data_IF_033968416037
#
_entry.id   IF_033968416037
#
_cell.length_a   1.000
_cell.length_b   1.000
_cell.length_c   1.000
_cell.angle_alpha   90.00
_cell.angle_beta   90.00
_cell.angle_gamma   90.00
#
_symmetry.space_group_name_H-M   'P 1'
#
loop_
_entity.id
_entity.type
_entity.pdbx_description
1 polymer ?
#
# COMPACT_ATOMS: atom_id res chain seq x y z
N UNK A 1 -6.09 -19.22 -8.36
CA UNK A 1 -4.52 -19.96 -7.78
C UNK A 1 -5.29 -19.80 -6.31
N UNK A 2 -4.61 -21.29 -6.01
CA UNK A 2 -5.00 -21.94 -4.59
C UNK A 2 -4.16 -20.94 -3.15
N UNK A 3 -3.64 -20.40 -3.62
CA UNK A 3 -2.61 -19.68 -2.67
C UNK A 3 -3.48 -17.87 -2.54
N UNK A 4 -4.37 -17.32 -3.27
CA UNK A 4 -4.86 -16.55 -2.71
C UNK A 4 -6.45 -16.85 -2.11
N UNK A 5 -6.42 -16.52 -1.01
CA UNK A 5 -7.29 -16.68 0.24
C UNK A 5 -8.30 -15.37 0.19
N UNK A 6 -7.71 -14.45 -0.17
CA UNK A 6 -7.94 -12.77 0.54
C UNK A 6 -9.34 -12.64 -0.13
N UNK A 7 -9.70 -13.09 -1.25
CA UNK A 7 -11.58 -13.07 -1.69
C UNK A 7 -12.14 -14.04 -1.45
N UNK A 8 -12.85 -14.33 -0.57
CA UNK A 8 -13.87 -15.21 -0.08
C UNK A 8 -14.78 -15.60 -1.18
N UNK A 9 -15.14 -14.36 -2.24
CA UNK A 9 -16.37 -14.47 -2.99
C UNK A 9 -15.76 -15.09 -3.83
N UNK A 10 -14.46 -15.03 -4.52
CA UNK A 10 -14.01 -15.36 -5.41
C UNK A 10 -13.40 -17.25 -5.40
N UNK A 11 -12.78 -17.58 -3.80
CA UNK A 11 -12.58 -18.43 -4.23
C UNK A 11 -13.47 -19.60 -3.39
N UNK A 12 -14.46 -19.30 -2.21
CA UNK A 12 -15.27 -20.30 -1.64
C UNK A 12 -16.48 -20.25 -2.35
N UNK A 13 -16.43 -20.63 -3.74
CA UNK A 13 -17.72 -21.00 -4.73
C UNK A 13 -17.60 -22.53 -4.40
N UNK A 14 -18.61 -23.18 -4.12
CA UNK A 14 -18.48 -24.64 -4.15
C UNK A 14 -19.11 -25.22 -5.61
N UNK A 15 -19.49 -24.81 -6.02
CA UNK A 15 -19.87 -24.93 -7.69
C UNK A 15 -20.09 -23.88 -8.80
N UNK A 16 -19.72 -23.87 -9.84
CA UNK A 16 -19.79 -23.11 -10.97
C UNK A 16 -20.17 -23.89 -12.21
N UNK A 17 -21.26 -23.41 -13.05
CA UNK A 17 -22.23 -23.89 -14.14
C UNK A 17 -22.90 -23.69 -14.54
N UNK A 18 -22.09 -23.57 -15.87
CA UNK A 18 -22.62 -22.51 -17.23
C UNK A 18 -24.00 -22.62 -17.93
N UNK A 19 -25.09 -21.96 -17.02
CA UNK A 19 -26.44 -22.84 -17.16
C UNK A 19 -26.95 -22.45 -19.20
N UNK A 20 -26.29 -21.31 -19.60
CA UNK A 20 -26.32 -21.07 -21.06
C UNK A 20 -25.09 -20.42 -21.52
N UNK A 21 -25.36 -19.78 -22.50
CA UNK A 21 -24.47 -19.39 -23.11
C UNK A 21 -23.80 -17.77 -22.30
N UNK A 22 -25.47 -17.07 -21.73
CA UNK A 22 -24.43 -15.54 -21.14
C UNK A 22 -25.18 -15.83 -19.81
N UNK A 23 -24.83 -17.28 -19.28
CA UNK A 23 -25.61 -17.42 -17.40
C UNK A 23 -24.66 -17.55 -16.89
N UNK A 24 -23.92 -17.63 -15.98
CA UNK A 24 -22.73 -18.51 -15.09
C UNK A 24 -23.88 -18.42 -13.61
N UNK A 25 -23.64 -19.92 -12.79
CA UNK A 25 -24.45 -19.94 -11.86
C UNK A 25 -23.35 -20.13 -10.74
N UNK A 26 -23.05 -19.36 -9.71
CA UNK A 26 -22.12 -19.85 -8.39
C UNK A 26 -23.13 -20.28 -7.47
N UNK A 27 -22.38 -21.65 -6.99
CA UNK A 27 -22.97 -21.57 -5.93
C UNK A 27 -21.80 -21.76 -4.21
N UNK A 28 -22.04 -21.17 -3.08
CA UNK A 28 -21.52 -21.26 -2.25
C UNK A 28 -22.46 -21.65 -1.32
N UNK A 29 -21.74 -22.44 -0.19
CA UNK A 29 -22.55 -23.28 0.86
C UNK A 29 -22.74 -22.27 2.43
N UNK A 30 -22.20 -20.93 2.26
CA UNK A 30 -22.41 -20.01 3.06
C UNK A 30 -22.73 -18.51 2.33
N UNK A 31 -23.85 -17.80 2.63
CA UNK A 31 -24.28 -16.64 2.08
C UNK A 31 -23.21 -15.64 2.18
N UNK A 32 -22.72 -15.01 1.20
CA UNK A 32 -21.64 -14.36 1.56
C UNK A 32 -21.74 -12.81 0.56
N UNK A 33 -21.99 -11.58 1.45
CA UNK A 33 -22.88 -10.80 0.64
C UNK A 33 -21.79 -9.48 -0.57
N UNK A 34 -20.73 -9.75 0.02
CA UNK A 34 -19.77 -9.34 -0.57
C UNK A 34 -18.91 -9.68 -2.20
N UNK A 35 -19.80 -10.60 -2.26
CA UNK A 35 -18.95 -11.12 -3.79
C UNK A 35 -18.76 -10.29 -4.75
N UNK A 36 -19.68 -9.81 -5.50
CA UNK A 36 -19.80 -8.62 -6.43
C UNK A 36 -18.90 -7.81 -5.98
N UNK A 37 -18.50 -6.82 -4.88
CA UNK A 37 -17.35 -6.46 -4.91
C UNK A 37 -15.84 -7.11 -4.89
N UNK A 38 -15.81 -8.20 -4.09
CA UNK A 38 -14.59 -9.37 -4.37
C UNK A 38 -14.81 -9.30 -6.22
N UNK A 39 -15.59 -9.59 -7.25
CA UNK A 39 -14.92 -9.56 -8.51
C UNK A 39 -14.77 -8.34 -9.21
N UNK A 40 -15.34 -7.05 -8.75
CA UNK A 40 -14.33 -5.78 -8.77
C UNK A 40 -13.30 -5.45 -8.81
N UNK A 41 -12.27 -6.57 -7.91
CA UNK A 41 -10.71 -6.51 -7.84
C UNK A 41 -10.12 -6.56 -9.33
N UNK A 42 -9.77 -6.15 -9.97
CA UNK A 42 -8.79 -5.94 -11.79
C UNK A 42 -7.98 -6.83 -11.48
N UNK A 43 -7.00 -7.11 -10.38
CA UNK A 43 -5.80 -7.94 -10.58
C UNK A 43 -6.13 -9.43 -10.47
N UNK A 44 -7.45 -9.50 -10.14
CA UNK A 44 -7.99 -10.99 -9.82
C UNK A 44 -8.80 -11.61 -10.70
N UNK A 45 -9.89 -10.57 -11.09
CA UNK A 45 -11.03 -10.64 -11.32
C UNK A 45 -11.23 -10.77 -12.82
N UNK A 46 -10.09 -10.04 -13.98
CA UNK A 46 -9.82 -9.56 -15.16
C UNK A 46 -10.10 -10.56 -16.08
N UNK A 47 -11.39 -10.50 -17.12
CA UNK A 47 -11.96 -11.26 -17.60
C UNK A 47 -10.70 -11.70 -19.11
N UNK A 48 -10.31 -12.77 -19.33
CA UNK A 48 -9.30 -13.58 -20.05
C UNK A 48 -10.13 -14.34 -21.10
N UNK A 49 -9.41 -14.00 -22.20
CA UNK A 49 -10.03 -14.64 -23.53
C UNK A 49 -9.52 -16.10 -22.84
N UNK A 50 -10.49 -16.98 -23.59
CA UNK A 50 -10.40 -18.32 -23.66
C UNK A 50 -9.09 -18.91 -24.50
N UNK A 51 -8.91 -18.28 -25.70
CA UNK A 51 -7.92 -18.65 -26.60
C UNK A 51 -6.58 -18.47 -25.46
N UNK A 52 -6.13 -17.65 -25.09
CA UNK A 52 -5.19 -17.63 -24.01
C UNK A 52 -4.97 -18.28 -22.90
N UNK A 53 -6.18 -18.83 -22.85
CA UNK A 53 -6.42 -19.81 -21.74
C UNK A 53 -5.77 -20.93 -22.23
N UNK A 54 -6.01 -21.66 -23.80
CA UNK A 54 -5.67 -22.40 -24.37
C UNK A 54 -4.24 -22.85 -24.45
N UNK A 55 -3.93 -21.75 -25.10
CA UNK A 55 -1.91 -21.43 -25.54
C UNK A 55 -1.46 -21.80 -24.22
N UNK A 56 -1.38 -22.41 -23.07
CA UNK A 56 -1.12 -22.77 -21.56
C UNK A 56 -0.32 -22.19 -21.40
N UNK A 57 0.30 -21.01 -21.77
CA UNK A 57 1.17 -20.26 -20.71
C UNK A 57 0.99 -19.14 -20.15
N UNK A 58 0.73 -19.15 -18.84
CA UNK A 58 0.26 -17.42 -18.42
C UNK A 58 1.59 -16.71 -18.03
N UNK A 59 2.17 -17.49 -18.16
CA UNK A 59 3.74 -16.49 -17.47
C UNK A 59 4.19 -15.96 -18.86
N UNK A 60 3.99 -16.37 -20.23
CA UNK A 60 4.46 -15.77 -21.25
C UNK A 60 2.95 -14.79 -21.95
N UNK A 61 3.43 -13.49 -22.05
CA UNK A 61 2.32 -12.50 -22.37
C UNK A 61 2.50 -12.16 -23.88
N UNK A 62 1.22 -13.22 -24.78
CA UNK A 62 2.05 -13.78 -26.05
C UNK A 62 0.59 -12.79 -26.30
N UNK A 63 0.12 -11.85 -26.15
CA UNK A 63 -1.07 -11.33 -27.00
C UNK A 63 -1.74 -10.81 -25.72
N UNK A 64 -2.21 -9.99 -25.53
CA UNK A 64 -3.08 -9.68 -24.64
C UNK A 64 -5.13 -9.40 -25.59
N UNK A 65 -5.75 -9.93 -24.68
CA UNK A 65 -7.00 -10.01 -25.48
C UNK A 65 -8.06 -9.92 -24.02
N UNK A 66 -8.13 -8.44 -23.72
CA UNK A 66 -8.81 -7.43 -22.78
C UNK A 66 -9.89 -7.35 -23.31
N UNK A 67 -10.76 -6.47 -22.14
CA UNK A 67 -12.49 -6.01 -22.99
C UNK A 67 -12.42 -4.72 -22.91
N UNK A 68 -11.07 -3.92 -22.89
CA UNK A 68 -10.75 -2.68 -22.04
C UNK A 68 -10.64 -1.40 -23.45
N UNK A 69 -10.47 -0.93 -22.96
CA UNK A 69 -10.73 0.86 -24.12
C UNK A 69 -9.37 1.08 -25.13
N UNK A 70 -8.57 0.45 -24.59
CA UNK A 70 -7.17 0.58 -25.44
C UNK A 70 -6.94 -0.75 -25.65
N UNK A 71 -5.96 -1.56 -26.75
CA UNK A 71 -5.58 -2.79 -27.56
C UNK A 71 -3.63 -2.44 -27.23
N UNK A 72 -3.14 -3.72 -26.52
CA UNK A 72 -1.67 -3.56 -26.53
C UNK A 72 -1.60 -3.78 -27.89
N UNK A 73 -0.16 -2.90 -28.32
CA UNK A 73 0.12 -2.89 -29.26
C UNK A 73 1.46 -2.96 -29.60
N UNK A 74 2.79 -2.41 -28.55
CA UNK A 74 4.16 -2.77 -28.72
C UNK A 74 4.58 -2.81 -26.99
N UNK A 75 5.71 -3.43 -27.35
CA UNK A 75 6.71 -3.43 -25.91
C UNK A 75 7.96 -3.77 -26.11
N UNK A 76 8.95 -2.24 -25.55
CA UNK A 76 10.06 -2.48 -25.83
C UNK A 76 10.84 -2.30 -23.99
N UNK A 77 11.46 -3.46 -24.00
CA UNK A 77 12.01 -3.68 -22.50
C UNK A 77 12.67 -2.27 -22.05
N UNK A 78 12.72 -2.04 -21.16
CA UNK A 78 13.77 -0.49 -20.63
C UNK A 78 13.05 0.34 -21.31
N UNK A 79 12.10 0.83 -21.90
CA UNK A 79 11.55 1.63 -22.84
C UNK A 79 10.46 2.11 -22.76
N UNK A 80 9.74 1.31 -23.40
CA UNK A 80 8.05 1.81 -23.53
C UNK A 80 7.05 0.47 -23.81
N UNK A 81 5.79 0.81 -23.23
CA UNK A 81 4.67 0.04 -23.86
C UNK A 81 3.66 1.06 -24.37
N UNK A 82 3.18 0.61 -25.91
CA UNK A 82 2.18 1.48 -26.59
C UNK A 82 0.69 0.54 -26.85
N UNK A 83 0.10 1.39 -26.44
CA UNK A 83 -1.80 1.04 -26.51
C UNK A 83 -2.10 1.50 -27.62
N UNK A 84 -3.33 1.14 -28.34
CA UNK A 84 -3.90 1.47 -29.98
C UNK A 84 -5.36 1.81 -29.42
N UNK A 85 -6.38 2.81 -29.79
CA UNK A 85 -7.49 2.37 -28.92
C UNK A 85 -8.35 1.78 -29.82
N UNK A 86 -8.90 0.84 -29.03
CA UNK A 86 -10.34 -0.03 -28.89
C UNK A 86 -11.30 0.38 -29.91
N UNK A 87 -11.60 0.24 -31.35
CA UNK A 87 -12.63 1.18 -32.27
C UNK A 87 -14.10 0.18 -32.10
N UNK A 88 -13.44 -1.01 -31.79
CA UNK A 88 -14.86 -1.90 -31.32
C UNK A 88 -14.72 -2.07 -29.39
N UNK A 89 -14.84 -0.71 -28.71
CA UNK A 89 -14.60 -1.17 -27.30
C UNK A 89 -16.49 -0.57 -27.28
N UNK A 90 -17.35 -1.77 -26.11
CA UNK A 90 -18.55 -1.69 -25.69
C UNK A 90 -18.68 -0.49 -25.22
N UNK A 91 -18.38 0.67 -24.34
CA UNK A 91 -18.29 1.65 -23.86
C UNK A 91 -18.08 3.00 -24.33
N UNK A 92 -18.13 4.23 -23.85
CA UNK A 92 -17.84 5.15 -24.42
C UNK A 92 -16.09 5.46 -25.24
N UNK A 93 -16.38 5.75 -26.30
CA UNK A 93 -14.97 5.85 -27.23
C UNK A 93 -13.99 6.64 -27.02
N UNK A 94 -12.77 5.69 -26.32
CA UNK A 94 -11.42 6.79 -26.43
C UNK A 94 -11.17 7.86 -26.66
N UNK A 95 -10.68 9.12 -25.81
CA UNK A 95 -10.46 10.18 -26.68
C UNK A 95 -9.08 10.26 -27.23
N UNK A 96 -7.68 9.58 -27.08
CA UNK A 96 -7.07 9.29 -27.41
C UNK A 96 -7.02 8.44 -28.60
N UNK A 97 -6.05 8.24 -29.72
CA UNK A 97 -5.79 7.10 -30.57
C UNK A 97 -4.82 6.23 -30.42
N UNK A 98 -3.76 6.65 -29.45
CA UNK A 98 -2.47 6.31 -28.95
C UNK A 98 -2.45 6.56 -27.61
N UNK A 99 -1.74 5.74 -26.33
CA UNK A 99 -1.21 5.78 -25.19
C UNK A 99 0.19 4.90 -25.18
N UNK A 100 1.55 5.74 -25.11
CA UNK A 100 2.90 5.43 -25.05
C UNK A 100 2.91 5.59 -23.20
N UNK A 101 3.23 4.45 -22.77
CA UNK A 101 3.55 4.31 -21.18
C UNK A 101 5.12 4.02 -21.44
N UNK A 102 5.93 5.63 -20.88
CA UNK A 102 7.86 5.48 -20.91
C UNK A 102 8.19 4.87 -19.73
N UNK A 103 9.01 4.04 -19.87
CA UNK A 103 9.99 3.75 -18.74
C UNK A 103 10.74 4.59 -18.43
N UNK A 104 10.69 5.82 -17.15
CA UNK A 104 11.60 6.51 -16.98
C UNK A 104 11.97 6.26 -15.16
N UNK A 105 13.06 5.78 -14.71
CA UNK A 105 13.48 5.31 -13.41
C UNK A 105 13.85 6.34 -12.07
N UNK A 106 13.81 7.72 -13.07
CA UNK A 106 14.26 8.63 -11.94
C UNK A 106 13.42 9.47 -12.42
N UNK A 107 13.19 10.00 -10.99
CA UNK A 107 12.04 11.10 -10.48
C UNK A 107 12.31 12.41 -11.63
N UNK A 108 13.54 13.14 -10.97
CA UNK A 108 14.04 13.99 -12.00
C UNK A 108 14.31 14.10 -13.29
N UNK A 109 14.13 13.20 -13.42
CA UNK A 109 14.30 12.75 -15.25
C UNK A 109 12.43 13.01 -15.58
N UNK A 110 11.91 11.96 -14.98
CA UNK A 110 10.55 12.29 -15.25
C UNK A 110 10.04 13.48 -15.41
N UNK A 111 9.99 14.28 -14.49
CA UNK A 111 9.66 16.05 -14.02
C UNK A 111 10.20 16.94 -15.22
N UNK A 112 11.94 16.64 -15.51
CA UNK A 112 12.51 17.10 -17.07
C UNK A 112 11.84 16.54 -18.18
N UNK A 113 11.35 15.39 -18.53
CA UNK A 113 10.72 14.91 -19.34
C UNK A 113 9.34 15.45 -19.48
N UNK A 114 8.30 15.80 -18.35
CA UNK A 114 7.40 16.40 -18.55
C UNK A 114 7.31 17.88 -18.91
N UNK A 115 8.43 19.22 -18.18
CA UNK A 115 8.78 19.84 -18.76
C UNK A 115 9.12 20.09 -20.50
N UNK A 116 9.74 19.57 -20.61
CA UNK A 116 10.42 19.79 -22.12
C UNK A 116 9.23 19.10 -23.19
N UNK A 117 7.74 18.28 -22.68
CA UNK A 117 7.04 18.09 -23.10
C UNK A 117 6.93 16.41 -23.97
N UNK A 118 8.26 15.96 -23.54
CA UNK A 118 8.53 14.62 -23.91
C UNK A 118 7.73 13.39 -23.84
N UNK A 119 6.96 13.79 -22.53
CA UNK A 119 5.41 13.07 -21.83
C UNK A 119 4.50 14.16 -21.29
N UNK A 120 3.67 13.84 -21.29
CA UNK A 120 2.34 14.46 -21.01
C UNK A 120 1.14 14.29 -19.89
N UNK A 121 2.23 13.64 -19.40
CA UNK A 121 1.51 12.68 -17.84
C UNK A 121 2.42 12.03 -17.21
N UNK A 122 2.69 12.34 -15.88
CA UNK A 122 3.40 11.57 -15.03
C UNK A 122 1.88 10.74 -14.19
N UNK A 123 1.88 9.37 -13.96
CA UNK A 123 0.05 9.22 -13.55
C UNK A 123 0.36 8.09 -12.35
N UNK A 124 0.50 7.66 -11.53
CA UNK A 124 0.26 6.55 -10.27
C UNK A 124 0.69 6.79 -8.94
N UNK A 125 0.83 5.86 -8.09
CA UNK A 125 1.37 5.93 -6.87
C UNK A 125 2.52 5.91 -6.68
N UNK A 126 2.92 7.03 -5.60
CA UNK A 126 4.78 7.13 -5.44
C UNK A 126 5.62 7.55 -6.74
N UNK A 127 4.75 7.97 -7.70
CA UNK A 127 5.79 7.90 -9.09
C UNK A 127 6.53 9.36 -9.20
N UNK A 128 6.37 10.35 -7.88
CA UNK A 128 6.78 11.55 -7.72
C UNK A 128 7.26 11.62 -6.28
N UNK A 129 8.07 12.02 -5.88
CA UNK A 129 8.10 12.84 -4.63
C UNK A 129 7.37 13.50 -4.03
N UNK A 130 7.41 14.41 -3.18
CA UNK A 130 6.14 15.28 -2.69
C UNK A 130 6.84 16.70 -3.49
N UNK A 131 8.21 17.12 -2.94
CA UNK A 131 8.86 17.45 -3.71
C UNK A 131 9.04 17.86 -5.10
N UNK A 132 9.55 16.89 -5.60
CA UNK A 132 9.49 16.65 -6.88
C UNK A 132 7.99 17.34 -7.59
N UNK A 133 7.03 16.72 -7.04
CA UNK A 133 5.55 17.18 -7.52
C UNK A 133 5.46 18.68 -6.95
N UNK A 134 5.77 19.29 -5.68
CA UNK A 134 5.78 20.91 -5.39
C UNK A 134 6.65 21.45 -6.82
N UNK A 135 8.13 21.21 -6.85
CA UNK A 135 8.53 21.43 -8.11
C UNK A 135 8.13 21.53 -9.34
N UNK A 136 7.63 20.20 -10.20
CA UNK A 136 7.10 20.65 -10.82
C UNK A 136 5.41 21.57 -11.00
N UNK A 137 4.59 21.49 -9.96
CA UNK A 137 3.41 22.24 -9.98
C UNK A 137 3.79 23.28 -9.89
N UNK A 138 5.02 23.97 -9.70
CA UNK A 138 5.02 25.25 -9.94
C UNK A 138 5.98 25.74 -10.90
N UNK A 139 5.87 24.99 -11.91
CA UNK A 139 6.28 25.42 -13.50
C UNK A 139 4.66 25.98 -14.13
N UNK A 140 5.00 26.54 -15.06
CA UNK A 140 3.60 27.66 -15.88
C UNK A 140 3.35 26.30 -16.66
N UNK A 141 2.48 26.27 -16.95
CA UNK A 141 1.56 24.83 -17.74
C UNK A 141 1.81 23.61 -17.02
N UNK A 142 1.73 23.48 -16.13
CA UNK A 142 1.67 21.89 -15.55
C UNK A 142 0.62 21.92 -14.22
N UNK A 143 -0.17 21.46 -14.38
CA UNK A 143 -0.90 21.41 -13.48
C UNK A 143 -0.72 19.53 -12.74
N UNK A 144 -1.22 19.71 -10.90
CA UNK A 144 -1.26 18.42 -9.87
C UNK A 144 -2.43 18.47 -9.86
N UNK A 145 -2.93 17.16 -9.50
CA UNK A 145 -3.98 16.57 -8.90
C UNK A 145 -3.67 15.42 -8.27
N UNK A 146 -4.30 15.48 -6.80
CA UNK A 146 -4.37 14.18 -6.36
C UNK A 146 -5.67 13.24 -6.20
N UNK A 147 -5.67 11.95 -6.06
CA UNK A 147 -6.72 11.44 -5.80
C UNK A 147 -7.62 11.88 -4.88
N UNK A 148 -8.62 12.13 -4.91
CA UNK A 148 -9.47 12.23 -3.54
C UNK A 148 -8.99 11.18 -2.45
N UNK A 149 -9.19 11.87 -1.35
CA UNK A 149 -8.68 11.24 -0.03
C UNK A 149 -9.90 9.80 0.16
N UNK A 150 -9.23 9.14 0.67
CA UNK A 150 -9.89 7.69 1.26
C UNK A 150 -9.64 6.36 0.07
N UNK A 151 -8.87 6.50 -0.74
CA UNK A 151 -8.22 4.82 -1.29
C UNK A 151 -6.97 4.21 -1.26
N UNK A 152 -6.40 4.97 0.25
CA UNK A 152 -4.73 4.06 0.19
C UNK A 152 -4.88 5.20 2.05
N UNK A 153 -4.47 4.39 2.90
CA UNK A 153 -3.51 4.59 3.90
C UNK A 153 -2.69 3.91 4.23
N UNK A 154 -1.46 4.85 4.32
CA UNK A 154 0.08 3.95 4.81
C UNK A 154 -0.24 3.86 6.66
N UNK A 155 -0.10 2.51 6.46
CA UNK A 155 -0.16 1.76 7.79
C UNK A 155 1.27 1.44 8.84
N UNK A 156 1.09 1.38 9.42
CA UNK A 156 2.51 1.22 10.16
C UNK A 156 1.69 -0.12 10.59
N UNK A 157 2.48 -1.16 10.15
CA UNK A 157 2.13 -2.79 11.08
C UNK A 157 3.35 -2.87 12.01
N UNK A 158 2.80 -3.41 12.98
CA UNK A 158 3.11 -4.17 14.10
C UNK A 158 3.15 -5.65 14.35
N UNK A 159 4.69 -6.24 14.36
CA UNK A 159 5.01 -8.12 14.20
C UNK A 159 4.47 -7.67 15.78
N UNK A 160 3.09 -8.85 16.51
CA UNK A 160 3.22 -9.19 17.66
C UNK A 160 4.08 -10.27 18.91
N UNK A 161 5.41 -10.52 18.22
CA UNK A 161 6.41 -11.25 18.73
C UNK A 161 7.08 -10.34 19.55
N UNK A 162 8.13 -11.37 20.24
CA UNK A 162 8.91 -10.52 21.21
C UNK A 162 8.41 -9.58 21.76
N UNK A 163 8.98 -8.03 21.90
CA UNK A 163 9.14 -6.56 22.61
C UNK A 163 7.51 -6.45 22.51
N UNK A 164 6.75 -6.88 21.38
CA UNK A 164 5.68 -6.19 20.55
C UNK A 164 4.65 -7.00 21.37
N UNK A 165 5.04 -8.01 21.38
CA UNK A 165 3.88 -8.95 22.33
C UNK A 165 3.03 -8.36 23.57
N UNK A 166 3.66 -7.38 24.09
CA UNK A 166 2.82 -6.91 25.42
C UNK A 166 2.53 -5.92 25.08
N UNK A 167 0.77 -5.30 25.16
CA UNK A 167 0.18 -4.19 24.70
C UNK A 167 0.55 -3.58 25.35
N UNK A 168 0.89 -2.81 26.31
CA UNK A 168 1.14 -1.77 26.86
C UNK A 168 2.43 -1.26 26.27
N UNK A 169 3.59 -2.01 25.60
CA UNK A 169 4.66 -1.24 24.79
C UNK A 169 4.03 -1.03 23.42
N UNK A 170 3.49 -1.40 22.66
CA UNK A 170 2.96 -1.30 21.48
C UNK A 170 1.76 0.17 21.67
N UNK A 171 0.80 -0.09 22.51
CA UNK A 171 0.40 1.37 23.17
C UNK A 171 1.22 2.50 23.47
N UNK A 172 2.03 2.31 23.89
CA UNK A 172 3.51 3.41 24.23
C UNK A 172 4.26 3.74 23.24
N UNK A 173 4.47 2.69 22.19
CA UNK A 173 4.94 2.91 20.82
C UNK A 173 4.06 3.99 19.98
N UNK A 174 2.72 3.63 20.07
CA UNK A 174 1.63 4.73 19.38
C UNK A 174 1.50 6.23 19.92
N UNK A 175 1.44 6.26 21.25
CA UNK A 175 1.50 7.50 22.30
C UNK A 175 2.92 8.31 21.55
N UNK A 176 3.77 7.75 21.55
CA UNK A 176 5.46 8.13 21.32
C UNK A 176 5.70 8.64 19.75
N UNK A 177 4.84 8.04 18.63
CA UNK A 177 4.94 8.54 17.09
C UNK A 177 3.63 10.24 17.45
N UNK A 178 4.73 11.20 17.01
CA UNK A 178 4.07 12.29 16.74
C UNK A 178 3.53 12.11 14.34
N UNK A 179 2.32 11.67 14.53
CA UNK A 179 1.91 11.52 13.41
C UNK A 179 1.71 13.05 12.39
N UNK A 180 1.50 13.86 13.27
CA UNK A 180 1.19 15.20 12.36
C UNK A 180 2.20 15.67 12.31
N UNK A 181 3.25 15.49 12.91
CA UNK A 181 5.06 15.97 12.95
C UNK A 181 5.28 15.22 11.36
N UNK A 182 5.12 14.10 10.84
CA UNK A 182 5.49 13.02 9.93
C UNK A 182 4.67 13.34 8.74
N UNK A 183 3.26 13.80 9.13
CA UNK A 183 2.41 14.06 7.85
C UNK A 183 2.72 15.47 7.08
N UNK A 184 3.01 16.66 8.19
CA UNK A 184 3.56 17.97 7.57
C UNK A 184 4.79 17.92 7.29
N UNK A 185 5.72 17.42 7.73
CA UNK A 185 7.60 17.20 7.50
C UNK A 185 7.86 16.42 6.66
N UNK A 186 7.04 15.19 6.23
CA UNK A 186 7.63 14.08 5.17
C UNK A 186 6.79 14.46 4.16
N UNK A 187 4.90 14.92 4.10
CA UNK A 187 4.27 14.59 3.13
C UNK A 187 3.55 16.09 2.93
N UNK A 188 4.19 17.44 3.46
CA UNK A 188 3.69 18.66 3.12
C UNK A 188 2.16 18.55 3.22
N UNK A 189 1.83 17.39 4.18
CA UNK A 189 -0.11 17.46 4.78
C UNK A 189 -0.57 16.70 3.68
N UNK A 190 0.22 16.31 2.31
CA UNK A 190 -0.85 15.75 1.09
C UNK A 190 -1.37 14.57 2.05
N UNK A 191 -0.60 13.69 2.50
CA UNK A 191 -1.20 12.83 3.73
C UNK A 191 -1.79 12.66 5.02
N UNK A 192 -2.73 13.23 5.21
CA UNK A 192 -3.26 13.84 6.48
C UNK A 192 -3.66 12.46 7.34
N UNK A 193 -3.41 12.80 8.13
CA UNK A 193 -3.57 11.81 9.63
C UNK A 193 -4.38 10.89 9.40
N UNK A 194 -3.95 9.60 9.54
CA UNK A 194 -5.60 8.28 9.53
C UNK A 194 -5.35 8.42 11.04
N UNK A 195 -6.62 8.06 11.58
CA UNK A 195 -6.74 7.50 12.79
C UNK A 195 -7.46 5.60 13.11
N UNK A 196 -7.92 5.65 12.04
CA UNK A 196 -8.22 4.43 11.69
C UNK A 196 -7.61 4.11 10.18
N UNK A 197 -7.59 1.85 10.31
CA UNK A 197 -7.07 1.69 9.05
C UNK A 197 -7.90 1.83 7.28
N UNK A 198 -9.20 2.00 8.01
CA UNK A 198 -10.37 2.37 7.18
C UNK A 198 -10.08 3.99 6.47
N UNK A 199 -10.09 4.26 5.25
CA UNK A 199 -9.81 5.59 4.76
C UNK A 199 -11.08 6.59 4.68
N UNK A 200 -10.89 7.61 5.24
CA UNK A 200 -12.47 8.24 5.11
C UNK A 200 -12.61 8.69 3.90
N UNK A 201 -14.19 9.06 4.12
CA UNK A 201 -14.88 8.61 2.90
C UNK A 201 -15.14 7.60 2.31
N UNK A 202 -14.14 6.25 2.88
CA UNK A 202 -15.17 4.69 2.46
C UNK A 202 -16.28 4.42 2.98
N UNK A 203 -17.64 3.72 2.98
CA UNK A 203 -18.46 3.30 3.59
C UNK A 203 -17.95 3.23 4.99
N UNK A 204 -18.96 2.68 5.84
CA UNK A 204 -18.35 2.69 6.72
C UNK A 204 -16.91 2.98 7.79
N UNK A 205 -16.66 4.13 7.36
CA UNK A 205 -15.10 4.62 8.05
C UNK A 205 -15.97 5.28 9.63
N UNK A 206 -16.77 5.67 9.37
CA UNK A 206 -16.96 6.50 10.57
C UNK A 206 -17.95 5.51 11.59
N UNK A 207 -18.11 4.62 11.57
CA UNK A 207 -18.34 3.17 12.19
C UNK A 207 -17.21 2.39 13.30
N UNK A 208 -16.03 3.23 12.21
CA UNK A 208 -14.80 2.18 12.94
C UNK A 208 -14.50 3.24 14.52
N UNK A 209 -14.97 2.31 15.53
CA UNK A 209 -14.64 2.96 16.71
C UNK A 209 -12.58 3.04 16.93
N UNK A 210 -12.14 4.44 16.96
CA UNK A 210 -10.74 4.59 17.33
C UNK A 210 -10.15 4.62 18.83
N UNK A 211 -9.22 3.79 19.48
CA UNK A 211 -8.75 4.80 20.41
C UNK A 211 -8.16 5.93 19.78
N UNK A 212 -8.12 6.76 20.72
CA UNK A 212 -7.09 8.09 20.51
C UNK A 212 -5.76 8.24 20.95
N UNK A 213 -4.92 7.31 19.85
CA UNK A 213 -3.50 7.17 20.11
C UNK A 213 -2.74 8.69 19.81
N UNK A 214 -3.35 10.18 20.30
CA UNK A 214 -2.60 11.14 20.20
C UNK A 214 -1.63 11.25 20.38
N UNK A 215 -0.22 12.08 20.02
CA UNK A 215 0.87 11.70 20.49
C UNK A 215 0.85 12.55 22.07
N UNK A 216 1.68 11.77 22.83
CA UNK A 216 1.82 12.31 23.80
C UNK A 216 3.02 11.35 24.87
N UNK A 217 3.79 11.67 24.97
CA UNK A 217 5.45 11.22 25.29
C UNK A 217 5.27 10.93 26.82
N UNK A 218 4.71 11.43 28.03
CA UNK A 218 4.50 11.42 29.24
C UNK A 218 3.55 9.75 28.97
N UNK A 219 2.31 9.80 28.59
CA UNK A 219 1.51 8.34 28.92
C UNK A 219 2.44 7.78 27.97
N UNK A 220 3.11 7.66 27.49
CA UNK A 220 4.13 6.63 26.76
C UNK A 220 4.84 6.02 27.45
N UNK A 221 5.61 6.68 28.17
CA UNK A 221 6.70 6.56 29.36
C UNK A 221 5.94 5.47 30.66
N UNK A 222 4.37 6.38 30.93
CA UNK A 222 4.05 5.89 31.65
C UNK A 222 3.73 4.41 31.61
N UNK A 223 3.21 4.14 30.53
CA UNK A 223 2.93 2.84 29.79
C UNK A 223 4.12 1.80 30.04
N UNK A 224 5.08 1.86 29.54
CA UNK A 224 6.42 1.45 29.77
C UNK A 224 6.85 1.29 31.44
N UNK A 225 6.87 2.35 32.44
CA UNK A 225 6.97 2.10 33.77
C UNK A 225 6.14 0.82 34.30
N UNK A 226 4.86 0.93 33.95
CA UNK A 226 3.36 0.19 34.57
C UNK A 226 4.20 -0.98 33.46
N UNK A 227 4.11 -1.08 32.99
CA UNK A 227 4.86 -2.92 32.18
C UNK A 227 6.31 -3.20 32.33
N UNK A 228 6.45 -2.38 33.30
CA UNK A 228 8.05 -3.10 33.78
C UNK A 228 9.32 -2.61 33.02
N UNK A 229 9.10 -1.58 32.42
CA UNK A 229 10.47 -1.23 31.31
C UNK A 229 10.96 -0.34 32.19
N UNK A 230 12.65 -0.60 32.76
CA UNK A 230 12.91 0.60 33.36
C UNK A 230 14.17 0.89 32.66
N UNK A 231 14.20 2.51 32.51
CA UNK A 231 15.38 3.14 31.72
C UNK A 231 16.48 3.28 32.40
N UNK A 232 17.65 2.88 31.50
CA UNK A 232 18.82 1.95 32.01
C UNK A 232 19.77 3.59 31.84
N UNK A 233 19.84 4.19 32.93
CA UNK A 233 20.45 5.95 32.80
C UNK A 233 22.00 6.06 32.06
N UNK A 234 22.47 4.75 31.23
CA UNK A 234 23.81 4.23 31.03
C UNK A 234 23.72 4.25 29.36
N UNK A 235 23.05 3.86 29.34
CA UNK A 235 22.48 3.53 27.82
C UNK A 235 21.40 4.58 27.21
N UNK A 236 20.92 4.80 28.34
CA UNK A 236 19.25 5.35 27.60
C UNK A 236 18.01 4.84 27.02
N UNK A 237 18.25 3.30 27.32
CA UNK A 237 17.51 2.35 26.30
C UNK A 237 17.14 1.75 27.89
N UNK A 238 15.51 1.21 27.47
CA UNK A 238 14.78 0.90 28.44
C UNK A 238 15.30 -0.66 28.70
N UNK A 239 14.66 -1.51 29.96
CA UNK A 239 15.46 -3.12 29.92
C UNK A 239 14.29 -3.71 31.00
N UNK A 240 14.13 -4.73 30.81
CA UNK A 240 12.97 -5.41 31.77
C UNK A 240 14.15 -6.91 32.27
N UNK A 241 13.98 -7.57 33.30
CA UNK A 241 14.78 -8.46 33.39
C UNK A 241 16.17 -8.68 32.80
N UNK A 242 16.56 -7.51 32.33
CA UNK A 242 18.21 -7.49 31.52
C UNK A 242 17.94 -7.45 30.28
N UNK A 243 16.99 -7.38 29.79
CA UNK A 243 16.45 -7.44 28.24
C UNK A 243 16.26 -5.73 27.59
N UNK A 244 17.25 -5.41 26.84
CA UNK A 244 16.84 -3.93 26.60
C UNK A 244 15.52 -3.97 25.32
N UNK A 245 14.99 -2.94 25.67
CA UNK A 245 13.40 -2.53 24.32
C UNK A 245 14.07 -2.25 23.20
N UNK A 246 14.21 -3.39 22.28
CA UNK A 246 14.99 -2.95 21.23
C UNK A 246 13.64 -3.92 20.17
N UNK A 247 14.10 -3.09 19.19
CA UNK A 247 12.95 -2.83 17.88
C UNK A 247 13.35 -2.91 16.40
N UNK A 248 13.18 -3.67 15.61
CA UNK A 248 13.96 -3.92 14.17
C UNK A 248 12.45 -3.12 12.49
N UNK A 249 12.54 -2.50 12.79
CA UNK A 249 11.73 -1.57 11.46
C UNK A 249 12.35 -1.96 9.91
N UNK A 250 11.83 -2.92 9.33
CA UNK A 250 12.05 -3.16 8.38
C UNK A 250 11.44 -2.24 6.93
N UNK A 251 12.09 -1.99 5.82
CA UNK A 251 11.53 -1.00 4.61
C UNK A 251 12.26 -1.22 3.35
N UNK A 252 11.41 -0.92 2.77
CA UNK A 252 11.57 -1.22 1.00
C UNK A 252 13.27 -0.34 0.68
N UNK A 253 14.19 -0.66 -0.27
CA UNK A 253 15.11 0.93 -0.49
C UNK A 253 14.48 1.33 -1.73
N UNK A 254 13.36 1.24 -2.45
CA UNK A 254 13.05 1.94 -3.56
C UNK A 254 11.63 2.75 -2.85
N UNK A 255 11.44 2.63 -1.65
CA UNK A 255 10.46 3.63 -0.85
C UNK A 255 10.97 4.68 0.23
N UNK A 256 11.48 6.21 -0.59
CA UNK A 256 12.28 6.56 0.39
C UNK A 256 11.20 7.43 1.16
N UNK A 257 9.98 7.69 1.37
CA UNK A 257 9.05 7.64 2.32
C UNK A 257 9.08 7.12 3.50
N UNK A 258 9.21 5.50 3.20
CA UNK A 258 8.98 4.78 4.65
C UNK A 258 10.34 4.45 4.85
N UNK A 259 11.44 4.86 4.50
CA UNK A 259 13.01 5.31 5.22
C UNK A 259 13.11 6.16 5.76
N UNK A 260 12.47 7.39 5.61
CA UNK A 260 12.67 8.86 6.34
C UNK A 260 11.64 8.36 7.13
N UNK A 261 10.12 7.81 7.47
CA UNK A 261 9.53 7.15 8.46
C UNK A 261 9.81 6.45 9.26
N UNK A 262 11.07 5.50 9.04
CA UNK A 262 11.56 4.63 9.92
C UNK A 262 12.90 5.41 10.86
N UNK A 263 13.32 6.35 10.26
CA UNK A 263 14.65 7.02 10.59
C UNK A 263 13.22 8.42 11.86
N UNK A 264 12.43 8.82 11.42
CA UNK A 264 12.03 9.49 12.70
C UNK A 264 11.39 9.07 13.47
N UNK A 265 11.09 6.97 13.37
CA UNK A 265 10.30 6.55 14.43
C UNK A 265 11.59 6.10 15.18
N UNK A 266 13.25 6.05 14.67
CA UNK A 266 13.98 5.67 15.76
C UNK A 266 14.19 7.07 16.11
N UNK A 267 14.43 8.01 16.12
CA UNK A 267 14.57 9.43 16.47
C UNK A 267 13.30 9.65 17.61
N UNK A 268 12.07 9.67 17.71
CA UNK A 268 10.95 9.40 18.31
C UNK A 268 10.96 8.23 19.43
N UNK A 269 11.25 7.25 19.06
CA UNK A 269 10.99 6.21 20.19
C UNK A 269 11.88 6.58 21.25
N UNK A 270 13.29 7.03 20.55
CA UNK A 270 14.48 6.86 21.37
C UNK A 270 14.21 7.74 22.84
N UNK A 271 13.66 9.23 22.30
CA UNK A 271 13.11 10.00 23.35
C UNK A 271 12.21 9.01 24.88
N UNK A 272 11.74 7.74 24.10
CA UNK A 272 11.20 6.96 25.76
C UNK A 272 11.85 5.39 25.52
N UNK A 273 12.97 5.48 25.04
CA UNK A 273 13.88 4.66 25.84
C UNK A 273 14.13 3.22 24.89
N UNK A 274 13.05 3.82 23.51
CA UNK A 274 12.75 2.36 23.17
C UNK A 274 13.93 2.34 21.62
N UNK A 275 14.84 1.20 21.90
CA UNK A 275 15.90 1.30 20.65
C UNK A 275 15.35 0.59 19.36
N UNK A 276 15.82 1.41 18.16
CA UNK A 276 15.01 1.06 16.85
C UNK A 276 16.58 0.77 15.78
N UNK A 277 16.42 -0.40 15.29
CA UNK A 277 17.24 -0.75 14.57
C UNK A 277 16.70 -0.63 12.84
N UNK A 278 17.33 0.28 12.40
CA UNK A 278 16.35 0.18 10.72
C UNK A 278 17.04 -1.00 10.15
N UNK A 279 16.59 -1.76 8.95
CA UNK A 279 16.92 -2.61 7.83
C UNK A 279 16.23 -2.52 6.87
N UNK A 280 16.80 -1.87 5.86
CA UNK A 280 16.56 -1.34 4.58
C UNK A 280 17.25 -2.72 3.75
N UNK A 281 15.89 -3.02 2.83
CA UNK A 281 16.66 -4.39 1.81
C UNK A 281 15.75 -3.76 0.76
N UNK A 282 16.27 -4.81 -0.07
CA UNK A 282 15.59 -4.86 -1.97
C UNK A 282 13.89 -5.11 -1.61
N UNK A 283 12.90 -4.83 -2.81
CA UNK A 283 11.80 -4.63 -1.92
C UNK A 283 10.80 -6.13 -2.50
N UNK A 284 11.66 -7.07 -3.02
CA UNK A 284 10.91 -8.76 -3.12
C UNK A 284 11.71 -9.31 -1.99
N UNK A 285 12.69 -8.61 -1.12
CA UNK A 285 13.28 -9.51 -0.12
C UNK A 285 12.19 -9.09 1.08
N UNK A 286 12.16 -7.54 0.80
CA UNK A 286 11.13 -7.26 2.04
C UNK A 286 9.62 -7.66 2.01
N UNK A 287 9.25 -7.68 0.99
CA UNK A 287 8.27 -8.54 0.62
C UNK A 287 8.16 -10.28 1.25
N UNK A 288 9.20 -10.80 1.12
CA UNK A 288 9.75 -12.01 1.72
C UNK A 288 9.68 -11.83 2.78
N UNK A 289 10.39 -10.89 3.83
CA UNK A 289 10.68 -10.63 5.15
C UNK A 289 9.19 -10.40 5.59
N UNK A 290 8.30 -9.71 5.41
CA UNK A 290 7.00 -9.26 5.55
C UNK A 290 6.52 -10.96 5.48
N UNK A 291 6.06 -11.73 5.16
CA UNK A 291 5.84 -12.76 5.21
C UNK A 291 5.93 -14.08 6.12
N UNK A 292 7.45 -13.69 6.40
CA UNK A 292 8.01 -14.19 7.58
C UNK A 292 7.86 -13.60 8.77
N UNK A 293 7.12 -13.94 9.71
CA UNK A 293 6.97 -13.40 11.16
C UNK A 293 8.36 -13.21 12.00
N UNK A 294 9.36 -13.82 11.80
CA UNK A 294 11.01 -13.60 12.51
C UNK A 294 11.71 -12.91 11.66
N UNK A 295 12.09 -11.93 12.52
CA UNK A 295 13.23 -10.81 11.56
C UNK A 295 12.78 -9.70 11.79
N UNK A 296 11.41 -9.00 11.78
CA UNK A 296 10.78 -7.86 11.96
C UNK A 296 10.27 -7.70 13.39
N UNK A 297 9.82 -6.53 13.49
CA UNK A 297 8.90 -5.99 14.71
C UNK A 297 7.91 -5.13 13.80
N UNK A 298 8.55 -4.03 13.41
CA UNK A 298 8.02 -3.22 12.43
C UNK A 298 7.79 -3.05 11.28
N UNK A 299 6.59 -2.55 10.33
CA UNK A 299 7.28 -2.06 9.19
C UNK A 299 5.74 -1.32 8.77
N UNK A 300 6.37 -0.50 7.34
CA UNK A 300 5.36 0.36 6.87
C UNK A 300 4.61 -0.15 5.57
N UNK A 301 3.84 0.04 4.91
CA UNK A 301 2.73 -0.26 3.67
C UNK A 301 1.67 0.58 3.57
N UNK A 302 2.12 1.17 2.61
CA UNK A 302 0.65 1.52 2.03
C UNK A 302 -0.45 0.40 1.19
N UNK A 303 -1.67 0.29 2.18
CA UNK A 303 -2.97 -0.49 2.03
C UNK A 303 -4.07 0.23 0.93
N UNK A 304 -4.42 -0.48 0.06
CA UNK A 304 -5.54 0.36 -0.66
C UNK A 304 -6.76 -0.39 -0.61
N UNK A 305 -7.73 0.12 0.16
CA UNK A 305 -9.31 -0.29 0.18
C UNK A 305 -9.75 -0.12 -0.91
N UNK A 306 -9.55 -0.86 -2.53
CA UNK A 306 -10.12 -0.48 -3.16
C UNK A 306 -11.63 -0.82 -3.50
N UNK A 307 -12.02 -2.01 -2.70
CA UNK A 307 -13.51 -2.37 -2.64
C UNK A 307 -13.87 -2.73 -1.19
N UNK A 308 -14.90 -1.69 -0.92
CA UNK A 308 -15.91 -1.90 0.74
C UNK A 308 -15.48 -3.26 1.13
N UNK A 309 -15.44 -3.90 0.32
CA UNK A 309 -15.79 -5.31 1.24
C UNK A 309 -14.13 -6.08 2.00
N UNK A 310 -13.22 -4.99 1.82
CA UNK A 310 -11.78 -5.73 1.94
C UNK A 310 -11.46 -5.60 3.72
N UNK A 311 -12.26 -4.94 4.34
CA UNK A 311 -11.96 -4.84 5.70
C UNK A 311 -11.00 -6.17 6.54
N UNK A 312 -11.98 -7.29 5.89
CA UNK A 312 -11.57 -8.85 6.15
C UNK A 312 -10.41 -9.41 5.78
N UNK A 313 -9.88 -9.02 4.98
CA UNK A 313 -8.69 -8.97 4.40
C UNK A 313 -7.08 -9.02 5.27
N UNK A 314 -8.00 -7.80 6.59
CA UNK A 314 -6.47 -7.72 7.48
C UNK A 314 -6.86 -8.07 8.75
N UNK A 315 -7.88 -8.53 8.60
CA UNK A 315 -8.53 -8.81 9.87
C UNK A 315 -7.87 -10.61 10.18
#
# INVERSE_FOLDING_TARGET
NPSFTALPGVVNYTNIEAVDEYTIRLTYDTPYFAYINDFCWPDVCTMISPKQITQGDFQTVNGYAGTGPYIYDEYVAGQYTTFVRNENYWGERPYYDKIVAKYIPDNASRVQALKTGEIDLIYGSAELSYEDYNQATAIDGIEGKFAPSGSTVRNIILNFNGNLSDLSVRQALAYAIDKEAISEGLTYGYEPVANTIVPDGTPYSDICGTEDYSYNVDRANQLLDEAGWVMNQSTGIREKDGTPLHVVFTCPTDDSTIGSIATLFQSQLAEVGIEVEIKSMEKMEWYASYMNPAGWDITAMTAGFFNYAMPQCWF
#
